data_IF_127791211979
#
_entry.id   IF_127791211979
#
_cell.length_a   1.000
_cell.length_b   1.000
_cell.length_c   1.000
_cell.angle_alpha   90.00
_cell.angle_beta   90.00
_cell.angle_gamma   90.00
#
_symmetry.space_group_name_H-M   'P 1'
#
loop_
_entity.id
_entity.type
_entity.pdbx_description
1 polymer ?
#
# COMPACT_ATOMS: atom_id res chain seq x y z
N UNK A 1 -10.56 7.47 6.70
CA UNK A 1 -10.10 6.13 6.49
C UNK A 1 -10.00 5.44 5.39
N UNK A 2 -8.45 4.56 4.85
CA UNK A 2 -8.70 3.35 3.53
C UNK A 2 -8.36 2.65 4.67
N UNK A 3 -8.41 1.39 4.09
CA UNK A 3 -8.33 -0.04 4.65
C UNK A 3 -7.31 -0.45 4.08
N UNK A 4 -6.14 -0.80 4.36
CA UNK A 4 -4.70 -1.22 3.84
C UNK A 4 -4.35 -2.78 3.93
N UNK A 5 -4.59 -3.59 3.13
CA UNK A 5 -4.73 -4.91 2.97
C UNK A 5 -2.96 -5.83 2.49
N UNK A 6 -2.66 -6.32 3.53
CA UNK A 6 -0.97 -6.65 2.93
C UNK A 6 -1.00 -8.17 2.44
N UNK A 7 -0.49 -8.61 1.57
CA UNK A 7 -0.41 -9.98 1.03
C UNK A 7 0.66 -10.18 1.10
N UNK A 8 1.45 -11.69 1.41
CA UNK A 8 2.36 -12.35 1.66
C UNK A 8 3.93 -11.34 2.24
N UNK A 9 4.98 -10.97 1.39
CA UNK A 9 6.10 -10.66 2.19
C UNK A 9 5.38 -8.99 3.09
N UNK A 10 4.47 -8.19 2.14
CA UNK A 10 4.26 -7.20 3.02
C UNK A 10 3.17 -7.41 4.33
N UNK A 11 2.29 -8.79 4.64
CA UNK A 11 2.37 -9.20 5.82
C UNK A 11 2.76 -9.06 6.78
N UNK A 12 4.05 -9.75 6.62
CA UNK A 12 4.84 -9.93 6.76
C UNK A 12 5.54 -9.29 7.97
N UNK A 13 6.16 -8.08 7.12
CA UNK A 13 6.50 -6.69 7.46
C UNK A 13 5.74 -5.99 8.21
N UNK A 14 4.81 -5.84 7.64
CA UNK A 14 3.44 -5.30 9.00
C UNK A 14 2.99 -5.44 10.20
N UNK A 15 3.09 -7.35 10.37
CA UNK A 15 2.93 -8.01 10.89
C UNK A 15 1.44 -8.03 11.46
N UNK A 16 0.40 -7.39 10.55
CA UNK A 16 -0.95 -7.92 10.38
C UNK A 16 -1.35 -7.86 9.20
N UNK A 17 -2.64 -8.27 8.88
CA UNK A 17 -3.38 -8.59 7.50
C UNK A 17 -3.90 -7.57 6.99
N UNK A 18 -4.42 -6.73 7.61
CA UNK A 18 -4.94 -4.92 7.15
C UNK A 18 -5.08 -4.40 8.17
N UNK A 19 -5.45 -3.11 8.14
CA UNK A 19 -5.43 -1.69 8.82
C UNK A 19 -5.94 -0.62 8.34
N UNK A 20 -6.59 -0.21 9.17
CA UNK A 20 -6.90 2.03 8.74
C UNK A 20 -6.01 3.14 9.03
N UNK A 21 -5.62 3.34 8.06
CA UNK A 21 -4.77 4.61 7.77
C UNK A 21 -5.42 5.72 7.31
N UNK A 22 -5.52 6.89 8.02
CA UNK A 22 -5.85 7.93 7.67
C UNK A 22 -4.64 8.72 6.22
N UNK A 23 -5.04 8.08 4.94
CA UNK A 23 -4.17 9.02 4.10
C UNK A 23 -5.45 9.55 2.97
N UNK A 24 -5.35 10.37 1.91
CA UNK A 24 -6.30 10.92 0.96
C UNK A 24 -5.48 10.96 -0.31
N UNK A 25 -3.99 10.56 -0.28
CA UNK A 25 -3.64 10.17 -1.79
C UNK A 25 -2.52 8.92 -1.32
N UNK A 26 -2.31 8.35 -2.59
CA UNK A 26 -1.34 7.34 -2.90
C UNK A 26 -0.40 8.01 -2.28
N UNK A 27 0.47 9.11 -2.42
CA UNK A 27 1.73 9.37 -1.43
C UNK A 27 1.26 9.82 -0.29
N UNK A 28 0.65 9.98 0.78
CA UNK A 28 0.68 10.01 1.82
C UNK A 28 0.92 8.73 2.35
N UNK A 29 -0.49 7.69 1.62
CA UNK A 29 -0.74 6.76 2.48
C UNK A 29 1.25 5.96 2.32
N UNK A 30 2.06 6.10 1.24
CA UNK A 30 3.06 5.58 0.86
C UNK A 30 3.99 6.01 2.23
N UNK A 31 3.87 7.55 2.61
CA UNK A 31 4.70 8.12 3.29
C UNK A 31 4.68 7.57 4.64
N UNK A 32 3.06 7.40 5.15
CA UNK A 32 3.29 6.79 6.29
C UNK A 32 3.11 5.57 6.68
N UNK A 33 3.34 4.73 5.74
CA UNK A 33 3.85 2.99 5.89
C UNK A 33 4.98 3.20 5.55
N UNK A 34 5.87 3.78 4.81
CA UNK A 34 7.24 3.60 5.11
C UNK A 34 7.63 4.87 6.21
N UNK A 35 6.92 4.94 7.37
CA UNK A 35 7.89 5.31 8.41
C UNK A 35 8.07 3.96 9.38
N UNK A 36 7.70 2.80 8.75
CA UNK A 36 8.19 1.69 9.53
C UNK A 36 9.56 1.26 8.59
N UNK A 37 10.31 0.70 9.38
CA UNK A 37 11.24 0.28 8.52
C UNK A 37 11.46 -0.86 7.35
N UNK A 38 10.31 -1.85 8.63
CA UNK A 38 10.01 -2.90 7.83
C UNK A 38 9.03 -3.01 6.45
N UNK A 39 8.50 -2.14 6.80
CA UNK A 39 7.39 -1.97 5.50
C UNK A 39 8.02 -1.04 3.83
N UNK A 40 8.61 0.25 4.71
CA UNK A 40 9.52 0.72 3.78
C UNK A 40 10.26 -0.51 2.90
N UNK A 41 10.73 -1.01 3.01
CA UNK A 41 11.83 -2.37 2.31
C UNK A 41 10.89 -2.41 1.47
N UNK A 42 9.59 -3.21 1.60
CA UNK A 42 8.92 -4.26 1.05
C UNK A 42 7.95 -3.17 -0.17
N UNK A 43 7.81 -1.84 0.63
CA UNK A 43 6.95 -1.01 -0.79
C UNK A 43 7.79 -0.72 -1.67
N UNK A 44 9.24 -0.61 -1.61
CA UNK A 44 10.35 -0.55 -2.90
C UNK A 44 10.17 -0.95 -4.08
N UNK A 45 9.19 -2.43 -3.81
CA UNK A 45 8.84 -3.54 -5.53
C UNK A 45 8.03 -3.83 -4.83
N UNK A 46 6.57 -3.61 -4.28
CA UNK A 46 5.29 -3.88 -3.68
C UNK A 46 4.67 -3.10 -5.50
N UNK A 47 3.14 -3.79 -5.35
CA UNK A 47 2.64 -3.34 -6.28
C UNK A 47 1.12 -3.23 -5.59
N UNK A 48 0.61 -1.89 -5.86
CA UNK A 48 -0.50 -1.27 -5.22
C UNK A 48 -1.69 -1.48 -6.13
N UNK A 49 -2.79 -1.96 -5.64
CA UNK A 49 -4.49 -1.86 -6.39
C UNK A 49 -5.07 -1.22 -5.27
N UNK A 50 -5.44 0.11 -5.61
CA UNK A 50 -6.78 0.64 -5.21
C UNK A 50 -7.75 0.65 -5.52
N UNK A 51 -8.65 -0.20 -4.89
CA UNK A 51 -9.84 -0.84 -5.14
C UNK A 51 -10.10 -1.70 -6.72
N UNK A 52 -9.17 -2.24 -6.69
CA UNK A 52 -8.74 -3.58 -7.44
C UNK A 52 -8.54 -2.90 -8.54
N UNK A 53 -7.88 -1.77 -8.60
CA UNK A 53 -7.08 -1.01 -9.76
C UNK A 53 -5.70 -0.52 -9.79
N UNK A 54 -4.64 -1.22 -10.38
CA UNK A 54 -3.52 -0.85 -10.05
C UNK A 54 -3.32 0.46 -10.32
N UNK A 55 -2.47 1.07 -9.48
CA UNK A 55 -2.25 2.34 -9.47
C UNK A 55 -0.14 2.15 -9.22
N UNK A 56 0.26 2.91 -10.03
CA UNK A 56 1.82 3.45 -9.69
C UNK A 56 1.91 3.88 -8.83
N UNK A 57 2.96 3.68 -7.94
CA UNK A 57 3.68 4.94 -7.12
C UNK A 57 3.91 6.15 -7.59
N UNK A 58 4.68 6.53 -8.77
CA UNK A 58 4.76 7.93 -9.27
C UNK A 58 3.39 8.72 -9.02
N UNK A 59 2.50 7.84 -9.19
CA UNK A 59 0.98 8.87 -9.16
C UNK A 59 0.69 9.26 -7.34
N UNK A 60 1.63 10.18 -7.22
CA UNK A 60 1.57 10.11 -5.30
C UNK A 60 -0.23 10.95 -5.13
N UNK A 61 -0.28 11.93 -6.29
CA UNK A 61 -1.23 13.00 -6.57
C UNK A 61 -2.78 11.84 -7.01
N UNK A 62 -2.39 10.52 -7.19
CA UNK A 62 -4.11 9.63 -6.83
C UNK A 62 -5.04 9.05 -5.61
N UNK A 63 -5.70 9.95 -6.00
CA UNK A 63 -7.01 10.25 -4.28
C UNK A 63 -7.36 9.26 -4.44
N UNK A 64 -7.52 8.59 -2.93
CA UNK A 64 -7.73 7.80 -2.04
C UNK A 64 -9.73 8.63 -1.63
N UNK A 65 -10.57 7.83 -1.82
CA UNK A 65 -12.09 8.30 -1.69
C UNK A 65 -11.51 7.35 0.17
N UNK A 66 -12.68 7.98 0.97
CA UNK A 66 -12.91 7.36 2.19
C UNK A 66 -13.31 6.12 2.28
N UNK A 67 -12.78 4.53 2.95
CA UNK A 67 -13.36 3.57 2.35
C UNK A 67 -12.78 2.58 1.54
N UNK A 68 -11.93 3.68 0.99
CA UNK A 68 -10.97 2.61 0.03
C UNK A 68 -10.28 1.36 0.36
N UNK A 69 -10.20 0.56 -0.65
CA UNK A 69 -9.24 -0.39 -0.07
C UNK A 69 -7.92 -0.43 -0.78
N UNK A 70 -6.89 -0.12 -0.11
CA UNK A 70 -5.61 -0.54 -0.55
C UNK A 70 -5.26 -1.93 -0.38
N UNK A 71 -4.97 -2.38 -1.60
CA UNK A 71 -4.10 -3.90 -1.41
C UNK A 71 -2.74 -3.35 -1.87
N UNK A 72 -1.14 -4.19 -1.00
CA UNK A 72 -0.11 -4.04 -1.19
C UNK A 72 0.28 -5.32 -1.65
N UNK A 73 0.73 -5.84 -2.75
CA UNK A 73 0.89 -6.75 -2.99
C UNK A 73 2.52 -7.11 -3.56
N UNK A 74 3.08 -8.21 -3.59
CA UNK A 74 4.52 -8.25 -3.93
C UNK A 74 4.30 -8.26 -5.05
N UNK A 75 5.75 -8.21 -5.61
CA UNK A 75 5.66 -7.71 -7.25
C UNK A 75 5.35 -8.81 -7.74
N UNK A 76 5.02 -9.13 -9.02
CA UNK A 76 4.28 -9.68 -9.69
C UNK A 76 5.69 -10.88 -10.51
N UNK A 77 5.82 -12.24 -10.56
CA UNK A 77 6.63 -12.91 -10.99
C UNK A 77 6.79 -12.53 -12.42
N UNK A 78 7.80 -12.58 -12.87
CA UNK A 78 8.83 -12.36 -14.24
C UNK A 78 8.50 -10.91 -14.59
N UNK A 79 8.64 -10.23 -13.37
CA UNK A 79 8.40 -8.71 -13.72
C UNK A 79 10.08 -8.66 -12.75
#
# INVERSE_FOLDING_TARGET
MVTVRYWAGARAAAGREEEAVDAGTVGELLAGLSARPELARVLTAASLLVDGEAVRREDADHELASGSIVDVLPPFAGG
#
